data_IF_083202773021
#
_entry.id   IF_083202773021
#
_cell.length_a   1.000
_cell.length_b   1.000
_cell.length_c   1.000
_cell.angle_alpha   90.00
_cell.angle_beta   90.00
_cell.angle_gamma   90.00
#
_symmetry.space_group_name_H-M   'P 1'
#
loop_
_entity.id
_entity.type
_entity.pdbx_description
1 polymer ?
#
# COMPACT_ATOMS: atom_id res chain seq x y z
N UNK A 1 -20.21 -40.53 8.44
CA UNK A 1 -18.81 -41.22 9.01
C UNK A 1 -17.63 -41.67 7.93
N UNK A 2 -16.79 -40.66 7.48
CA UNK A 2 -15.54 -40.08 8.62
C UNK A 2 -14.98 -39.07 7.20
N UNK A 3 -14.58 -37.90 7.50
CA UNK A 3 -14.10 -37.45 6.56
C UNK A 3 -13.01 -36.51 7.37
N UNK A 4 -11.52 -37.56 7.28
CA UNK A 4 -10.41 -37.13 7.76
C UNK A 4 -9.53 -38.01 7.12
N UNK A 5 -8.86 -37.56 6.02
CA UNK A 5 -7.45 -38.01 5.37
C UNK A 5 -7.66 -36.55 4.13
N UNK A 6 -7.29 -35.64 3.97
CA UNK A 6 -7.23 -34.91 2.74
C UNK A 6 -6.42 -33.19 3.51
N UNK A 7 -5.80 -33.42 4.55
CA UNK A 7 -5.02 -32.20 4.73
C UNK A 7 -3.12 -32.20 5.45
N UNK A 8 -2.75 -33.44 4.63
CA UNK A 8 -0.91 -33.58 4.89
C UNK A 8 -0.31 -33.25 3.64
N UNK A 9 -0.32 -32.53 2.65
CA UNK A 9 0.61 -32.49 1.63
C UNK A 9 0.75 -31.14 0.63
N UNK A 10 0.49 -30.09 1.60
CA UNK A 10 1.32 -28.75 1.16
C UNK A 10 2.44 -28.06 2.11
N UNK A 11 3.61 -28.93 2.62
CA UNK A 11 4.42 -28.57 3.18
C UNK A 11 5.46 -29.62 3.01
N UNK A 12 6.05 -29.18 1.33
CA UNK A 12 7.28 -30.20 1.02
C UNK A 12 7.97 -29.46 -0.03
N UNK A 13 7.82 -28.23 -0.53
CA UNK A 13 9.09 -28.08 -1.20
C UNK A 13 9.63 -26.51 -0.71
N UNK A 14 10.69 -27.03 -0.22
CA UNK A 14 12.04 -26.17 0.28
C UNK A 14 12.93 -26.98 0.54
N UNK A 15 13.92 -27.82 0.38
CA UNK A 15 14.62 -28.49 0.40
C UNK A 15 15.60 -28.88 -0.88
N UNK A 16 16.53 -28.59 -1.15
CA UNK A 16 17.64 -28.82 -2.43
C UNK A 16 17.87 -27.81 -3.38
N UNK A 17 18.81 -27.01 -2.84
CA UNK A 17 18.94 -26.26 -4.09
C UNK A 17 20.38 -26.06 -3.24
N UNK A 18 21.30 -26.70 -2.62
CA UNK A 18 22.46 -26.54 -1.51
C UNK A 18 23.49 -26.36 -2.89
N UNK A 19 23.13 -25.17 -3.57
CA UNK A 19 24.94 -23.76 -3.84
C UNK A 19 25.16 -23.26 -2.94
N UNK A 20 26.64 -23.70 -2.72
CA UNK A 20 27.00 -23.21 -1.67
C UNK A 20 27.26 -21.26 -1.57
N UNK A 21 26.02 -20.83 -0.64
CA UNK A 21 26.28 -18.97 -0.22
C UNK A 21 27.23 -19.08 1.26
N UNK A 22 28.02 -18.45 0.96
CA UNK A 22 28.94 -18.27 1.96
C UNK A 22 27.70 -17.69 3.26
N UNK A 23 27.98 -17.73 4.33
CA UNK A 23 26.83 -17.52 5.58
C UNK A 23 27.24 -15.67 5.58
N UNK A 24 26.68 -14.97 4.76
CA UNK A 24 26.45 -13.76 4.84
C UNK A 24 25.25 -14.04 6.10
N UNK A 25 25.25 -13.44 6.92
CA UNK A 25 25.03 -13.15 8.51
C UNK A 25 23.00 -12.91 7.68
N UNK A 26 22.18 -13.94 8.15
CA UNK A 26 20.80 -13.68 7.94
C UNK A 26 20.52 -12.80 8.87
N UNK A 27 20.77 -11.19 9.02
CA UNK A 27 20.30 -10.66 9.83
C UNK A 27 18.62 -11.36 10.23
N UNK A 28 18.63 -11.08 11.69
CA UNK A 28 17.21 -11.64 12.14
C UNK A 28 16.71 -10.71 11.82
N UNK A 29 15.03 -10.86 11.39
CA UNK A 29 14.34 -10.07 11.44
C UNK A 29 13.67 -8.82 12.20
N UNK A 30 13.74 -7.57 12.38
CA UNK A 30 13.27 -6.44 12.83
C UNK A 30 12.05 -7.07 13.75
N UNK A 31 12.79 -6.64 15.09
CA UNK A 31 11.10 -6.39 15.88
C UNK A 31 10.07 -6.18 14.79
N UNK A 32 9.75 -5.25 14.15
CA UNK A 32 8.85 -4.21 13.63
C UNK A 32 8.18 -5.62 12.52
N UNK A 33 9.28 -6.15 11.48
CA UNK A 33 8.60 -6.85 10.60
C UNK A 33 8.43 -8.09 11.11
N UNK A 34 8.74 -8.99 12.39
CA UNK A 34 8.33 -9.67 13.25
C UNK A 34 6.81 -9.45 13.41
N UNK A 35 6.48 -8.44 14.01
CA UNK A 35 5.06 -8.18 14.58
C UNK A 35 4.14 -7.75 13.68
N UNK A 36 4.38 -7.36 12.22
CA UNK A 36 4.17 -7.51 11.10
C UNK A 36 3.24 -8.70 10.33
N UNK A 37 4.79 -9.60 10.27
CA UNK A 37 4.23 -10.77 10.51
C UNK A 37 2.95 -11.63 11.04
N UNK A 38 3.56 -11.75 12.44
CA UNK A 38 2.22 -12.57 13.34
C UNK A 38 0.66 -11.47 13.48
N UNK A 39 1.04 -10.39 12.59
CA UNK A 39 -0.78 -9.63 12.39
C UNK A 39 -0.80 -10.25 11.00
N UNK A 40 -0.37 -9.86 10.22
CA UNK A 40 -0.52 -10.98 8.29
C UNK A 40 -0.75 -12.35 9.06
N UNK A 41 -0.18 -13.21 9.36
CA UNK A 41 -0.19 -14.74 9.86
C UNK A 41 -1.96 -14.71 10.67
N UNK A 42 -2.19 -14.02 11.76
CA UNK A 42 -3.51 -13.71 12.33
C UNK A 42 -4.99 -13.37 11.36
N UNK A 43 -4.05 -12.70 10.32
CA UNK A 43 -5.30 -12.18 9.24
C UNK A 43 -5.43 -13.43 8.29
N UNK A 44 -4.81 -14.19 7.97
CA UNK A 44 -4.80 -15.36 7.07
C UNK A 44 -5.51 -16.50 7.75
N UNK A 45 -5.15 -16.54 8.49
CA UNK A 45 -5.96 -17.98 9.72
C UNK A 45 -7.39 -17.30 9.60
N UNK A 46 -7.80 -16.79 9.27
CA UNK A 46 -9.77 -16.03 9.24
C UNK A 46 -10.19 -16.52 8.39
N UNK A 47 -11.31 -17.15 8.63
CA UNK A 47 -12.06 -17.53 7.78
C UNK A 47 -12.40 -17.10 6.74
N UNK A 48 -12.91 -15.37 7.12
CA UNK A 48 -13.58 -14.40 6.20
C UNK A 48 -12.12 -13.15 6.70
N UNK A 49 -11.81 -12.25 5.55
CA UNK A 49 -11.15 -10.88 6.37
C UNK A 49 -11.47 -10.40 7.72
N UNK A 50 -10.85 -9.98 8.57
CA UNK A 50 -11.15 -9.07 9.69
C UNK A 50 -11.42 -8.20 9.52
N UNK A 51 -12.79 -7.24 10.08
CA UNK A 51 -13.51 -6.39 10.12
C UNK A 51 -13.18 -5.29 11.46
N UNK A 52 -13.20 -4.14 11.41
CA UNK A 52 -13.35 -3.12 11.91
C UNK A 52 -14.62 -2.94 12.72
N UNK A 53 -15.62 -3.80 12.38
CA UNK A 53 -17.38 -3.77 12.48
C UNK A 53 -16.98 -4.62 13.99
N UNK A 54 -15.82 -5.75 13.68
CA UNK A 54 -16.42 -6.95 14.98
C UNK A 54 -15.69 -6.54 15.71
N UNK A 55 -16.25 -6.11 17.18
CA UNK A 55 -15.55 -5.85 18.68
C UNK A 55 -14.41 -6.50 18.78
N UNK A 56 -14.40 -7.93 18.91
CA UNK A 56 -12.91 -8.57 19.12
C UNK A 56 -11.63 -8.52 18.27
N UNK A 57 -12.30 -8.26 16.77
CA UNK A 57 -10.93 -8.07 15.82
C UNK A 57 -10.62 -6.41 15.51
N UNK A 58 -11.68 -5.44 15.83
CA UNK A 58 -11.28 -3.85 15.96
C UNK A 58 -9.77 -3.24 16.59
N UNK A 59 -9.36 -4.09 17.63
CA UNK A 59 -8.38 -3.39 18.62
C UNK A 59 -6.90 -4.16 17.77
N UNK A 60 -6.81 -5.13 17.33
CA UNK A 60 -6.40 -5.84 16.93
C UNK A 60 -5.74 -5.30 15.12
N UNK A 61 -7.14 -5.01 14.69
CA UNK A 61 -6.91 -4.55 13.13
C UNK A 61 -6.79 -2.74 13.23
N UNK A 62 -6.98 -2.30 14.67
CA UNK A 62 -6.31 -0.72 14.57
C UNK A 62 -4.86 -0.70 14.84
N UNK A 63 -4.67 -1.92 15.74
CA UNK A 63 -2.82 -1.89 15.81
C UNK A 63 -1.94 -2.09 14.58
N UNK A 64 -2.75 -2.55 13.41
CA UNK A 64 -2.11 -3.14 12.13
C UNK A 64 -1.69 -1.14 11.69
N UNK A 65 -2.67 -0.94 11.58
CA UNK A 65 -2.62 0.57 11.30
C UNK A 65 -2.08 1.58 11.62
N UNK A 66 -2.57 1.57 12.90
CA UNK A 66 -1.96 2.82 13.49
C UNK A 66 -0.52 2.60 14.63
N UNK A 67 -0.59 1.38 15.04
CA UNK A 67 0.76 1.45 15.93
C UNK A 67 2.40 1.49 15.60
N UNK A 68 2.42 2.95 15.90
CA UNK A 68 3.42 3.39 15.70
C UNK A 68 4.60 2.68 15.57
N UNK A 69 4.78 1.38 17.02
CA UNK A 69 6.08 0.77 16.90
C UNK A 69 6.27 0.03 15.63
N UNK A 70 5.63 -0.34 14.75
CA UNK A 70 5.60 -0.69 13.16
C UNK A 70 6.52 0.15 12.55
N UNK A 71 7.03 1.61 13.15
CA UNK A 71 8.00 2.20 12.09
C UNK A 71 9.23 2.55 13.31
N UNK A 72 8.95 1.77 13.91
CA UNK A 72 10.20 2.10 15.04
C UNK A 72 10.87 3.32 15.50
N UNK A 73 11.21 3.54 16.44
CA UNK A 73 12.48 4.86 17.13
C UNK A 73 13.05 5.82 15.46
N UNK A 74 13.90 4.62 15.05
CA UNK A 74 15.06 4.49 14.33
C UNK A 74 14.31 4.93 12.28
N UNK A 75 13.17 4.93 12.33
CA UNK A 75 12.90 4.75 11.09
C UNK A 75 12.58 3.25 10.89
N UNK A 76 12.27 2.58 9.70
CA UNK A 76 12.83 1.26 8.52
C UNK A 76 13.41 1.48 7.58
N UNK A 77 14.22 0.52 7.36
CA UNK A 77 15.57 0.56 6.51
C UNK A 77 14.53 0.09 5.20
N UNK A 78 15.33 0.23 4.04
CA UNK A 78 14.60 0.01 2.65
C UNK A 78 14.17 -1.36 2.60
N UNK A 79 14.66 -2.25 3.24
CA UNK A 79 14.23 -3.63 3.05
C UNK A 79 12.90 -4.02 3.66
N UNK A 80 12.90 -3.23 4.89
CA UNK A 80 11.44 -3.09 6.00
C UNK A 80 10.38 -2.37 5.17
N UNK A 81 10.52 -1.65 4.55
CA UNK A 81 9.56 -0.93 3.67
C UNK A 81 9.07 -1.39 2.45
N UNK A 82 10.19 -2.22 1.81
CA UNK A 82 9.79 -3.60 1.14
C UNK A 82 9.03 -4.49 1.48
N UNK A 83 9.31 -5.02 2.80
CA UNK A 83 8.65 -5.83 3.52
C UNK A 83 7.05 -5.41 3.56
N UNK A 84 7.00 -4.40 3.87
CA UNK A 84 5.41 -3.40 4.51
C UNK A 84 4.82 -3.52 3.27
N UNK A 85 5.26 -2.67 2.19
CA UNK A 85 4.75 -2.69 0.62
C UNK A 85 4.10 -4.45 0.24
N UNK A 86 5.12 -4.84 0.34
CA UNK A 86 4.48 -6.60 0.02
C UNK A 86 3.10 -6.65 0.92
N UNK A 87 3.24 -6.69 2.08
CA UNK A 87 2.48 -7.24 2.80
C UNK A 87 1.19 -6.29 2.77
N UNK A 88 1.12 -4.90 2.68
CA UNK A 88 -0.03 -4.50 2.42
C UNK A 88 -0.89 -4.27 1.08
N UNK A 89 -0.08 -4.58 0.14
CA UNK A 89 -0.65 -5.65 -1.48
C UNK A 89 -1.46 -6.61 -1.00
N UNK A 90 -0.91 -7.80 -0.24
CA UNK A 90 -1.15 -8.66 0.32
C UNK A 90 -2.90 -8.97 0.80
N UNK A 91 -2.84 -8.05 1.85
CA UNK A 91 -4.11 -7.56 3.06
C UNK A 91 -5.06 -6.66 1.80
N UNK A 92 -4.53 -6.27 1.21
CA UNK A 92 -5.20 -4.89 -0.07
C UNK A 92 -6.26 -6.11 -1.47
N UNK A 93 -4.89 -7.40 -1.38
CA UNK A 93 -5.68 -8.29 -2.07
C UNK A 93 -6.89 -9.65 -1.44
N UNK A 94 -6.46 -9.59 -0.28
CA UNK A 94 -7.63 -10.48 0.24
C UNK A 94 -8.83 -9.90 0.94
N UNK A 95 -8.71 -8.45 0.75
CA UNK A 95 -9.85 -7.84 1.01
C UNK A 95 -10.79 -7.64 -0.12
N UNK A 96 -9.95 -7.31 -1.34
CA UNK A 96 -10.45 -6.96 -2.27
C UNK A 96 -10.79 -8.10 -3.62
N UNK A 97 -10.44 -9.06 -3.51
CA UNK A 97 -10.75 -10.39 -3.88
C UNK A 97 -11.50 -11.45 -2.94
N UNK A 98 -12.05 -11.11 -1.75
CA UNK A 98 -12.63 -12.06 -0.93
C UNK A 98 -13.74 -12.25 -1.85
N UNK A 99 -14.10 -13.79 -1.85
CA UNK A 99 -15.22 -14.40 -2.30
C UNK A 99 -15.63 -15.35 -1.18
N UNK A 100 -16.97 -15.02 -0.92
CA UNK A 100 -17.39 -16.06 -0.44
C UNK A 100 -17.88 -17.95 -1.47
N UNK A 101 -17.89 -17.46 -2.63
CA UNK A 101 -18.33 -18.35 -3.32
C UNK A 101 -16.65 -18.35 -4.38
N UNK A 102 -16.33 -19.96 -4.51
CA UNK A 102 -14.70 -20.10 -4.71
C UNK A 102 -14.75 -19.62 -6.63
N UNK A 103 -15.41 -18.76 -7.31
CA UNK A 103 -15.71 -18.64 -8.55
C UNK A 103 -14.39 -17.39 -8.34
N UNK A 104 -14.20 -16.99 -10.02
CA UNK A 104 -13.54 -15.79 -10.16
C UNK A 104 -14.15 -14.71 -9.71
N UNK A 105 -13.73 -13.48 -9.30
CA UNK A 105 -14.55 -12.28 -9.02
C UNK A 105 -14.22 -11.73 -10.24
N UNK A 106 -15.35 -10.93 -10.54
CA UNK A 106 -15.36 -9.73 -11.87
C UNK A 106 -15.51 -8.77 -11.06
N UNK A 107 -15.32 -7.55 -12.18
CA UNK A 107 -15.43 -5.88 -11.38
C UNK A 107 -15.96 -5.54 -10.58
N UNK A 108 -17.41 -6.14 -10.82
CA UNK A 108 -18.61 -5.60 -9.86
C UNK A 108 -18.55 -6.55 -8.35
N UNK A 109 -18.04 -7.59 -8.24
CA UNK A 109 -18.12 -8.51 -6.68
C UNK A 109 -16.68 -7.91 -6.24
N UNK A 110 -15.96 -7.16 -7.02
CA UNK A 110 -14.31 -6.52 -6.50
C UNK A 110 -15.12 -5.34 -5.79
N UNK A 111 -15.90 -4.33 -6.61
CA UNK A 111 -16.61 -2.97 -6.33
C UNK A 111 -17.15 -3.06 -5.08
N UNK A 112 -18.07 -4.23 -5.20
CA UNK A 112 -18.79 -5.02 -3.92
C UNK A 112 -18.49 -5.61 -2.35
N UNK A 113 -16.71 -5.54 -2.80
CA UNK A 113 -15.76 -6.40 -1.84
C UNK A 113 -15.37 -4.88 -1.14
N UNK A 114 -14.80 -3.66 -2.26
CA UNK A 114 -14.66 -2.15 -1.89
C UNK A 114 -15.89 -1.67 -0.24
N UNK A 115 -16.94 -1.62 -1.01
CA UNK A 115 -18.15 -1.33 -0.53
C UNK A 115 -18.01 -2.01 1.34
N UNK A 116 -18.31 -3.39 0.69
CA UNK A 116 -18.01 -4.01 2.46
C UNK A 116 -16.74 -3.60 3.08
N UNK A 117 -15.90 -3.76 3.07
CA UNK A 117 -14.56 -3.54 3.37
C UNK A 117 -14.01 -1.88 3.52
N UNK A 118 -14.59 -1.11 3.36
CA UNK A 118 -14.04 0.33 2.61
C UNK A 118 -13.20 0.94 3.55
N UNK A 119 -13.85 0.47 5.23
CA UNK A 119 -13.20 1.22 5.93
C UNK A 119 -11.40 0.25 6.52
N UNK A 120 -11.40 -1.14 5.99
CA UNK A 120 -10.31 -1.66 6.08
C UNK A 120 -9.45 -1.35 4.69
N UNK A 121 -10.33 -1.83 3.85
CA UNK A 121 -9.25 -1.21 2.52
C UNK A 121 -8.77 0.50 2.58
N UNK A 122 -9.66 1.02 3.12
CA UNK A 122 -9.26 2.38 2.78
C UNK A 122 -7.81 2.81 4.24
N UNK A 123 -8.08 1.98 5.29
CA UNK A 123 -6.60 2.24 5.80
C UNK A 123 -5.62 1.49 5.59
N UNK A 124 -5.57 0.16 5.27
CA UNK A 124 -4.39 -0.47 4.22
C UNK A 124 -3.94 0.49 3.32
N UNK A 125 -4.84 1.18 2.67
CA UNK A 125 -4.48 1.81 1.58
C UNK A 125 -3.61 3.27 2.14
N UNK A 126 -4.09 3.42 2.97
CA UNK A 126 -3.10 5.27 3.88
C UNK A 126 -1.93 4.37 4.26
N UNK A 127 -1.88 3.52 5.05
CA UNK A 127 -0.69 2.46 5.46
C UNK A 127 -0.05 2.36 4.27
N UNK A 128 0.19 2.17 3.22
CA UNK A 128 0.82 2.00 1.89
C UNK A 128 0.79 3.23 1.19
N UNK A 129 0.38 4.72 1.10
CA UNK A 129 0.53 6.11 1.17
C UNK A 129 1.87 6.58 1.76
N UNK A 130 1.67 6.24 3.08
CA UNK A 130 2.90 6.57 4.55
C UNK A 130 4.37 5.48 4.16
N UNK A 131 4.11 3.95 3.66
CA UNK A 131 5.22 3.39 3.89
C UNK A 131 5.75 4.13 1.85
N UNK A 132 5.26 4.28 0.93
CA UNK A 132 5.66 5.39 0.04
C UNK A 132 6.37 6.62 0.29
N UNK A 133 5.74 7.14 1.34
CA UNK A 133 6.52 8.54 1.45
C UNK A 133 7.59 8.22 2.43
N UNK A 134 8.11 7.79 3.51
CA UNK A 134 8.98 7.02 3.84
C UNK A 134 10.11 6.54 2.84
N UNK A 135 9.00 6.30 2.03
CA UNK A 135 10.48 5.54 0.84
C UNK A 135 10.89 7.04 0.00
N UNK A 136 10.29 7.49 -0.31
CA UNK A 136 10.63 8.55 -0.97
C UNK A 136 11.79 9.66 -0.34
N UNK A 137 11.59 9.71 0.98
CA UNK A 137 12.18 10.50 2.30
C UNK A 137 13.47 9.70 2.59
N UNK A 138 13.52 8.80 2.38
CA UNK A 138 14.81 7.70 2.30
C UNK A 138 15.84 7.99 1.39
N UNK A 139 15.07 7.91 0.04
CA UNK A 139 15.41 8.01 -1.22
C UNK A 139 16.03 9.07 -1.72
N UNK A 140 14.99 10.25 -1.17
CA UNK A 140 16.11 11.45 -1.27
C UNK A 140 17.32 11.54 -0.56
N UNK A 141 17.71 10.85 0.62
CA UNK A 141 18.57 10.81 1.61
C UNK A 141 20.14 10.17 0.64
N UNK A 142 19.35 9.25 -0.09
CA UNK A 142 20.40 8.18 -0.43
C UNK A 142 20.59 8.27 -2.11
N UNK A 143 19.82 9.28 -2.94
CA UNK A 143 19.69 9.18 -4.64
C UNK A 143 20.54 8.85 -5.50
N UNK A 144 22.20 9.30 -4.77
CA UNK A 144 23.02 9.05 -5.67
C UNK A 144 23.88 7.66 -5.12
N UNK A 145 23.14 7.26 -4.55
CA UNK A 145 23.61 5.54 -3.80
C UNK A 145 22.35 4.58 -4.30
N UNK A 146 21.33 4.96 -4.41
CA UNK A 146 20.40 3.84 -4.99
C UNK A 146 20.23 3.86 -6.13
N UNK A 147 20.25 2.38 -7.10
CA UNK A 147 20.20 1.99 -8.29
C UNK A 147 19.18 2.71 -9.23
N UNK A 148 19.33 2.90 -10.18
CA UNK A 148 18.05 3.53 -10.95
C UNK A 148 17.01 2.77 -11.40
N UNK A 149 17.24 1.41 -11.46
CA UNK A 149 15.85 0.39 -11.65
C UNK A 149 15.09 0.36 -9.90
N UNK A 150 15.77 0.78 -8.92
CA UNK A 150 14.47 0.81 -7.64
C UNK A 150 14.19 2.26 -7.88
N UNK A 151 14.54 3.14 -8.22
CA UNK A 151 14.21 4.35 -8.53
C UNK A 151 12.88 4.32 -9.93
N UNK A 152 13.40 3.62 -10.49
CA UNK A 152 11.71 3.22 -11.33
C UNK A 152 10.74 2.31 -10.92
N UNK A 153 11.60 1.57 -10.14
CA UNK A 153 10.45 0.88 -9.39
C UNK A 153 9.40 1.56 -8.55
N UNK A 154 10.02 2.77 -8.00
CA UNK A 154 9.18 3.61 -6.88
C UNK A 154 8.48 4.34 -7.60
N UNK A 155 8.34 4.98 -8.44
CA UNK A 155 7.68 6.08 -9.45
C UNK A 155 6.83 5.15 -9.95
N UNK A 156 7.25 3.26 -10.57
CA UNK A 156 5.60 2.88 -10.83
C UNK A 156 4.55 2.56 -9.78
N UNK A 157 5.37 2.25 -8.47
CA UNK A 157 4.31 1.90 -6.97
C UNK A 157 3.60 3.80 -7.12
N UNK A 158 4.25 4.58 -7.57
CA UNK A 158 3.56 6.06 -6.82
C UNK A 158 2.58 6.19 -7.84
N UNK A 159 2.77 6.09 -9.52
CA UNK A 159 1.83 6.05 -10.35
C UNK A 159 0.62 5.08 -10.28
N UNK A 160 0.76 3.89 -9.40
CA UNK A 160 -0.30 2.97 -8.77
C UNK A 160 -1.13 3.40 -7.88
N UNK A 161 -0.35 3.64 -6.98
CA UNK A 161 -1.20 4.77 -6.18
C UNK A 161 -1.98 5.75 -6.47
N UNK A 162 -1.59 6.86 -7.51
CA UNK A 162 -2.39 7.45 -7.76
C UNK A 162 -3.29 6.94 -8.41
N UNK A 163 -3.22 6.30 -9.02
CA UNK A 163 -4.34 5.20 -9.93
C UNK A 163 -5.33 4.82 -9.11
N UNK A 164 -5.12 4.01 -8.26
CA UNK A 164 -6.01 3.36 -6.75
C UNK A 164 -6.73 5.07 -6.04
N UNK A 165 -6.26 6.18 -5.97
CA UNK A 165 -6.39 6.90 -5.49
C UNK A 165 -7.42 7.72 -6.12
N UNK A 166 -7.87 8.03 -7.46
CA UNK A 166 -8.60 8.14 -8.52
C UNK A 166 -9.21 7.17 -8.37
N UNK A 167 -10.05 5.93 -8.47
CA UNK A 167 -10.25 5.09 -8.60
C UNK A 167 -11.71 4.98 -7.34
N UNK A 168 -10.88 5.15 -5.76
CA UNK A 168 -11.42 5.28 -4.57
C UNK A 168 -12.28 6.72 -4.59
N UNK A 169 -11.24 7.79 -4.99
CA UNK A 169 -12.26 9.54 -4.87
C UNK A 169 -13.63 8.89 -5.93
N UNK A 170 -13.79 8.32 -6.66
CA UNK A 170 -14.85 8.32 -7.91
C UNK A 170 -15.68 7.57 -7.64
N UNK A 171 -15.55 6.30 -6.48
CA UNK A 171 -16.47 5.11 -5.92
C UNK A 171 -17.92 6.14 -5.27
N UNK A 172 -18.81 6.23 -5.94
CA UNK A 172 -19.71 6.70 -5.19
C UNK A 172 -20.14 6.13 -3.75
N UNK A 173 -19.82 5.15 -3.41
CA UNK A 173 -20.29 4.14 -2.30
C UNK A 173 -19.45 4.34 -0.83
N UNK A 174 -18.26 4.91 -1.83
CA UNK A 174 -17.08 5.24 -0.56
C UNK A 174 -17.82 6.35 0.26
N UNK A 175 -17.32 5.90 1.65
CA UNK A 175 -17.65 6.81 2.83
C UNK A 175 -17.28 8.60 2.65
N UNK A 176 -17.89 9.61 2.73
CA UNK A 176 -17.34 10.95 2.85
C UNK A 176 -15.71 10.89 4.16
N UNK A 177 -16.13 10.45 5.36
CA UNK A 177 -15.23 10.22 5.87
C UNK A 177 -13.90 9.62 5.02
N UNK A 178 -14.09 8.67 4.22
CA UNK A 178 -12.64 7.89 3.82
C UNK A 178 -12.14 8.75 2.36
N UNK A 179 -13.10 9.17 2.09
CA UNK A 179 -12.85 10.25 0.62
C UNK A 179 -11.69 11.50 1.51
N UNK A 180 -12.20 11.66 2.11
CA UNK A 180 -11.11 12.61 3.08
C UNK A 180 -9.85 12.07 3.78
N UNK A 181 -10.09 11.16 4.17
CA UNK A 181 -9.13 10.67 4.88
C UNK A 181 -7.23 10.65 4.03
N UNK A 182 -8.06 9.77 2.51
CA UNK A 182 -7.47 9.83 1.50
C UNK A 182 -6.96 11.09 0.83
N UNK A 183 -7.55 11.76 0.53
CA UNK A 183 -7.55 13.88 0.14
C UNK A 183 -6.59 14.07 1.03
N UNK A 184 -6.64 14.04 2.25
CA UNK A 184 -5.35 14.62 3.27
C UNK A 184 -4.05 13.96 2.99
N UNK A 185 -4.26 12.60 3.31
CA UNK A 185 -2.89 12.14 3.05
C UNK A 185 -2.03 12.37 1.54
N UNK A 186 -3.37 12.78 0.52
CA UNK A 186 -2.22 13.26 -0.54
C UNK A 186 -1.74 14.72 -0.43
N UNK A 187 -2.78 15.40 0.22
CA UNK A 187 -2.32 17.09 -0.13
C UNK A 187 -1.32 17.37 0.92
N UNK A 188 -1.21 16.52 2.13
CA UNK A 188 0.03 16.16 3.08
C UNK A 188 1.39 16.21 2.35
N UNK A 189 0.91 15.46 1.39
CA UNK A 189 2.38 14.64 0.74
C UNK A 189 2.23 15.36 -1.36
N UNK A 190 1.78 16.44 -1.37
CA UNK A 190 1.49 17.00 -2.54
C UNK A 190 2.63 17.10 -3.12
N UNK A 191 3.83 17.93 -2.12
CA UNK A 191 5.33 18.58 -2.69
C UNK A 191 5.70 17.17 -2.78
N UNK A 192 6.11 16.72 -2.09
CA UNK A 192 7.06 15.12 -1.98
C UNK A 192 6.94 14.31 -3.49
N UNK A 193 5.34 14.15 -3.50
CA UNK A 193 5.24 12.84 -4.89
C UNK A 193 5.27 13.90 -5.79
N UNK A 194 5.01 15.14 -6.37
CA UNK A 194 5.16 16.13 -7.17
C UNK A 194 7.10 15.90 -7.59
N UNK A 195 7.92 16.09 -6.56
CA UNK A 195 9.15 16.42 -6.24
C UNK A 195 9.73 15.25 -7.18
N UNK A 196 9.29 14.06 -7.16
CA UNK A 196 9.83 12.80 -7.75
C UNK A 196 9.63 12.94 -8.88
N UNK A 197 8.85 13.30 -9.82
CA UNK A 197 8.86 13.75 -11.91
C UNK A 197 9.38 14.86 -11.89
N UNK A 198 10.01 14.51 -13.03
CA UNK A 198 10.33 15.62 -13.92
C UNK A 198 9.53 16.50 -14.52
N UNK A 199 9.62 17.89 -14.44
CA UNK A 199 8.96 18.96 -15.08
C UNK A 199 7.98 18.55 -16.06
N UNK A 200 8.48 18.00 -17.15
CA UNK A 200 7.16 17.69 -17.80
C UNK A 200 6.70 16.25 -17.74
N UNK A 201 7.03 15.04 -17.28
CA UNK A 201 6.26 14.06 -16.46
C UNK A 201 5.06 14.59 -15.82
N UNK A 202 5.86 15.81 -15.22
CA UNK A 202 4.43 15.79 -13.77
C UNK A 202 3.44 16.76 -14.33
N UNK A 203 3.99 17.24 -15.30
CA UNK A 203 2.82 18.52 -15.84
C UNK A 203 2.06 17.44 -16.62
N UNK A 204 2.43 16.25 -17.87
CA UNK A 204 1.41 15.47 -18.27
C UNK A 204 0.94 14.56 -17.55
N UNK A 205 1.67 14.15 -16.12
CA UNK A 205 0.72 13.44 -14.97
C UNK A 205 -0.60 14.65 -14.99
N UNK A 206 -0.16 15.43 -13.94
CA UNK A 206 -1.43 16.35 -13.74
C UNK A 206 -2.51 16.29 -14.32
N UNK A 207 -1.88 16.60 -16.25
CA UNK A 207 -2.95 17.30 -17.01
C UNK A 207 -3.82 15.38 -17.37
N UNK A 208 -3.12 14.26 -17.42
CA UNK A 208 -3.89 13.24 -17.44
C UNK A 208 -4.92 12.77 -16.17
N UNK A 209 -4.60 13.00 -14.71
CA UNK A 209 -4.92 12.77 -13.59
C UNK A 209 -6.41 13.88 -13.89
N UNK A 210 -6.19 15.07 -14.04
CA UNK A 210 -7.29 16.36 -14.22
C UNK A 210 -8.29 15.78 -15.32
N UNK A 211 -7.73 15.71 -16.26
CA UNK A 211 -8.45 15.03 -17.93
C UNK A 211 -9.53 13.95 -16.86
N UNK A 212 -9.15 13.06 -16.34
CA UNK A 212 -9.59 11.90 -15.92
C UNK A 212 -10.86 11.80 -14.86
N UNK A 213 -9.97 12.72 -13.75
CA UNK A 213 -10.56 13.33 -12.75
C UNK A 213 -12.34 12.95 -12.24
N UNK A 214 -12.77 11.97 -12.10
CA UNK A 214 -14.11 11.45 -11.99
C UNK A 214 -14.42 11.54 -10.45
N UNK A 215 -13.91 12.25 -9.33
CA UNK A 215 -14.05 12.15 -8.41
C UNK A 215 -15.13 12.84 -7.86
N UNK A 216 -15.54 12.57 -6.59
CA UNK A 216 -16.89 12.99 -6.01
C UNK A 216 -16.77 14.58 -5.67
N UNK A 217 -18.19 14.76 -5.81
CA UNK A 217 -18.23 16.75 -5.55
C UNK A 217 -17.75 17.16 -4.58
N UNK A 218 -17.76 16.21 -3.41
CA UNK A 218 -17.43 16.34 -2.15
C UNK A 218 -16.34 16.60 -1.73
N UNK A 219 -14.59 16.06 -2.48
CA UNK A 219 -13.76 16.07 -2.58
C UNK A 219 -12.71 16.96 -3.71
N UNK A 220 -13.92 17.36 -4.60
CA UNK A 220 -12.98 17.66 -6.25
C UNK A 220 -12.16 19.27 -6.16
N UNK A 221 -12.36 20.27 -4.93
CA UNK A 221 -11.81 21.08 -4.79
C UNK A 221 -10.17 20.79 -4.14
N UNK A 222 -10.43 19.98 -3.48
CA UNK A 222 -9.20 20.00 -2.70
C UNK A 222 -8.57 18.50 -3.46
N UNK A 223 -8.68 17.85 -4.47
CA UNK A 223 -8.20 17.21 -5.73
C UNK A 223 -7.37 18.32 -6.09
N UNK A 224 -8.54 19.40 -7.16
CA UNK A 224 -7.53 20.48 -7.70
C UNK A 224 -6.29 21.08 -6.89
N UNK A 225 -6.76 21.25 -5.66
CA UNK A 225 -5.63 21.95 -5.24
C UNK A 225 -4.01 20.96 -5.00
N UNK A 226 -4.57 19.85 -4.36
CA UNK A 226 -3.74 18.44 -4.72
C UNK A 226 -2.46 18.89 -5.99
N UNK A 227 -3.61 18.70 -6.77
CA UNK A 227 -2.62 18.99 -8.31
C UNK A 227 -1.70 19.83 -8.58
N UNK A 228 -2.42 21.03 -8.20
CA UNK A 228 -1.82 22.35 -8.51
C UNK A 228 -0.29 22.33 -7.59
N UNK A 229 0.18 21.71 -6.29
CA UNK A 229 0.58 21.78 -5.43
C UNK A 229 1.91 20.61 -5.60
N UNK A 230 0.94 19.22 -6.20
CA UNK A 230 2.13 18.64 -7.08
C UNK A 230 2.78 19.07 -8.14
N UNK A 231 1.82 19.91 -9.34
CA UNK A 231 2.55 20.57 -10.31
C UNK A 231 3.77 21.59 -10.03
N UNK A 232 3.64 22.21 -8.65
CA UNK A 232 4.27 23.51 -8.82
C UNK A 232 5.71 22.82 -8.03
N UNK A 233 5.65 21.46 -7.38
CA UNK A 233 7.05 21.13 -6.40
C UNK A 233 8.22 21.21 -7.29
N UNK A 234 9.09 21.64 -6.25
CA UNK A 234 10.54 21.40 -6.58
C UNK A 234 11.20 20.30 -7.04
N UNK A 235 11.69 20.30 -8.22
CA UNK A 235 12.45 18.84 -8.75
C UNK A 235 13.67 18.55 -7.24
N UNK A 236 13.46 17.02 -7.26
CA UNK A 236 14.16 16.57 -6.22
C UNK A 236 15.88 15.83 -6.46
N UNK A 237 16.60 15.28 -6.04
CA UNK A 237 17.26 14.05 -6.51
C UNK A 237 17.08 13.24 -7.44
N UNK A 238 15.53 12.54 -6.73
CA UNK A 238 14.94 11.72 -7.15
C UNK A 238 14.05 11.48 -8.70
N UNK A 239 13.72 13.03 -9.04
CA UNK A 239 13.31 12.79 -10.51
C UNK A 239 14.90 13.39 -11.24
N UNK A 240 15.92 14.09 -10.79
CA UNK A 240 16.86 14.32 -11.26
C UNK A 240 17.47 13.23 -12.33
N UNK A 241 17.85 11.74 -11.51
CA UNK A 241 18.23 10.11 -11.62
C UNK A 241 17.63 9.79 -12.86
N UNK A 242 17.92 9.61 -13.75
CA UNK A 242 17.18 8.88 -15.52
C UNK A 242 17.92 7.66 -15.08
#
# INVERSE_FOLDING_TARGET
MTITKFLSTILAISALWLGSISPASAEAPSANIVRMNEILEWFVAQPTPPRLSEPDQKPKLLKLWTDNSIWGPNGLTPQELATLNRMTAEIDQLYMQHSESRLTLDHEAQRLNLVKFQDEVILNFLLFIKTQMMFLETAEVFAAAVPTTELKTVRTKILMMLGRTQMYLSEPHLSKGNRNQIMQALTDNATLLGATFGNEERKNLVSVLRRKARVQPDVQKDFMNFLKEMYNAPCNAICEAK
#
